data_IF_803706111649
#
_entry.id   IF_803706111649
#
_cell.length_a   1.000
_cell.length_b   1.000
_cell.length_c   1.000
_cell.angle_alpha   90.00
_cell.angle_beta   90.00
_cell.angle_gamma   90.00
#
_symmetry.space_group_name_H-M   'P 1'
#
loop_
_entity.id
_entity.type
_entity.pdbx_description
1 polymer ?
#
# COMPACT_ATOMS: atom_id res chain seq x y z
N UNK A 1 39.55 -40.22 3.61
CA UNK A 1 39.99 -38.59 3.39
C UNK A 1 38.55 -37.97 2.68
N UNK A 2 38.62 -36.64 3.17
CA UNK A 2 37.96 -35.88 2.25
C UNK A 2 36.30 -36.29 2.07
N UNK A 3 35.65 -35.55 2.76
CA UNK A 3 33.92 -34.67 2.88
C UNK A 3 34.20 -33.98 1.85
N UNK A 4 33.66 -33.38 0.57
CA UNK A 4 33.79 -32.86 -0.22
C UNK A 4 32.47 -31.50 0.53
N UNK A 5 33.02 -30.57 1.61
CA UNK A 5 32.33 -29.40 1.76
C UNK A 5 31.94 -28.81 0.26
N UNK A 6 30.40 -29.02 0.00
CA UNK A 6 30.14 -27.76 -0.93
C UNK A 6 29.39 -26.27 -0.13
N UNK A 7 30.32 -26.16 0.19
CA UNK A 7 29.86 -24.38 0.45
C UNK A 7 29.44 -23.77 -0.13
N UNK A 8 28.30 -23.91 -0.97
CA UNK A 8 27.38 -23.05 -1.91
C UNK A 8 26.81 -22.05 -0.82
N UNK A 9 27.52 -20.98 -0.49
CA UNK A 9 27.18 -19.67 0.08
C UNK A 9 25.84 -19.59 -0.18
N UNK A 10 24.37 -20.03 0.60
CA UNK A 10 23.42 -19.72 0.42
C UNK A 10 22.74 -18.19 0.06
N UNK A 11 22.71 -18.21 -1.51
CA UNK A 11 22.43 -17.21 -2.20
C UNK A 11 20.51 -17.61 -1.64
N UNK A 12 20.33 -16.63 -0.46
CA UNK A 12 19.14 -16.73 -0.35
C UNK A 12 18.14 -16.27 -1.36
N UNK A 13 17.10 -17.08 -1.94
CA UNK A 13 16.34 -17.03 -2.66
C UNK A 13 15.35 -15.04 -2.49
N UNK A 14 15.22 -14.42 -3.81
CA UNK A 14 14.86 -13.10 -3.26
C UNK A 14 13.56 -12.85 -2.69
N UNK A 15 12.57 -13.56 -2.74
CA UNK A 15 11.37 -13.79 -1.74
C UNK A 15 11.47 -14.53 -0.16
N UNK A 16 12.25 -15.15 -0.37
CA UNK A 16 12.91 -15.53 1.10
C UNK A 16 14.03 -14.34 1.42
N UNK A 17 14.45 -13.55 0.93
CA UNK A 17 14.74 -12.42 1.96
C UNK A 17 14.08 -11.08 1.78
N UNK A 18 13.10 -11.10 1.03
CA UNK A 18 11.96 -10.32 1.16
C UNK A 18 10.66 -10.88 2.84
N UNK A 19 10.44 -12.24 2.27
CA UNK A 19 9.72 -12.69 3.88
C UNK A 19 10.97 -12.56 4.99
N UNK A 20 11.70 -13.09 4.69
CA UNK A 20 12.41 -12.78 6.39
C UNK A 20 12.64 -11.60 6.89
N UNK A 21 13.18 -10.68 6.14
CA UNK A 21 13.25 -8.88 6.02
C UNK A 21 11.72 -8.60 6.63
N UNK A 22 10.74 -8.60 5.98
CA UNK A 22 9.46 -8.19 7.02
C UNK A 22 8.88 -9.05 7.87
N UNK A 23 9.06 -10.69 8.48
CA UNK A 23 8.48 -11.24 9.43
C UNK A 23 9.97 -11.31 10.71
N UNK A 24 11.11 -11.48 10.56
CA UNK A 24 11.70 -11.76 11.40
C UNK A 24 11.87 -10.48 12.24
N UNK A 25 12.16 -10.97 13.73
CA UNK A 25 12.59 -10.03 14.69
C UNK A 25 13.63 -8.36 14.06
N UNK A 26 14.28 -8.70 13.61
CA UNK A 26 15.44 -7.41 13.17
C UNK A 26 14.70 -6.41 12.61
N UNK A 27 13.81 -6.61 11.58
CA UNK A 27 12.82 -5.71 10.83
C UNK A 27 12.07 -4.83 11.97
N UNK A 28 11.98 -5.23 13.00
CA UNK A 28 11.13 -4.53 13.91
C UNK A 28 11.71 -3.67 14.71
N UNK A 29 13.19 -3.50 14.08
CA UNK A 29 13.81 -1.99 14.53
C UNK A 29 13.92 -1.02 13.60
N UNK A 30 12.90 -1.16 12.55
CA UNK A 30 13.07 -0.17 11.19
C UNK A 30 12.35 0.65 11.92
N UNK A 31 12.65 1.99 12.23
CA UNK A 31 12.18 3.19 12.78
C UNK A 31 12.48 4.42 12.15
N UNK A 32 13.53 4.08 11.03
CA UNK A 32 14.15 5.36 10.57
C UNK A 32 13.39 5.38 9.67
N UNK A 33 13.74 7.39 9.42
CA UNK A 33 12.74 7.62 7.77
C UNK A 33 13.48 7.11 6.92
N UNK A 34 12.77 6.42 6.27
CA UNK A 34 13.49 5.73 5.33
C UNK A 34 13.61 6.73 3.66
N UNK A 35 12.24 7.46 4.04
CA UNK A 35 12.10 8.68 2.71
C UNK A 35 13.18 9.36 2.44
N UNK A 36 13.48 9.84 3.27
CA UNK A 36 14.46 11.19 3.23
C UNK A 36 15.77 10.49 3.30
N UNK A 37 16.11 9.41 3.32
CA UNK A 37 17.72 8.57 3.23
C UNK A 37 18.14 8.41 1.59
N UNK A 38 19.16 8.79 1.55
CA UNK A 38 19.53 7.90 0.30
C UNK A 38 19.85 6.45 0.43
N UNK A 39 19.74 5.63 -0.97
CA UNK A 39 19.70 4.38 -0.81
C UNK A 39 20.99 3.66 -0.78
N UNK A 40 22.73 4.48 -0.76
CA UNK A 40 23.52 3.88 -0.44
C UNK A 40 23.63 4.39 0.94
N UNK A 41 23.19 5.17 2.02
CA UNK A 41 23.13 5.43 3.05
C UNK A 41 22.26 4.07 3.85
N UNK A 42 21.33 3.52 3.41
CA UNK A 42 20.48 2.42 3.63
C UNK A 42 21.13 1.27 3.45
N UNK A 43 22.07 0.96 2.51
CA UNK A 43 22.89 -0.21 2.58
C UNK A 43 24.09 -0.48 3.51
N UNK A 44 24.16 1.21 3.91
CA UNK A 44 25.97 1.06 4.73
C UNK A 44 25.36 0.85 6.12
N UNK A 45 24.05 1.30 6.03
CA UNK A 45 23.56 1.44 7.64
C UNK A 45 24.27 0.00 8.68
N UNK A 46 24.57 0.39 9.34
CA UNK A 46 25.28 -0.71 10.55
C UNK A 46 23.89 -0.95 11.19
N UNK A 47 22.79 -0.72 11.02
CA UNK A 47 21.29 -0.90 11.78
C UNK A 47 20.27 -1.86 10.92
N UNK A 48 21.05 -1.66 9.14
CA UNK A 48 20.24 -2.27 8.26
C UNK A 48 20.92 -2.79 7.32
N UNK A 49 22.04 -3.32 8.01
CA UNK A 49 22.63 -4.29 7.27
C UNK A 49 22.64 -6.01 7.72
N UNK A 50 21.63 -6.25 8.74
CA UNK A 50 21.61 -6.86 9.08
C UNK A 50 19.97 -8.03 8.66
N UNK A 51 19.31 -6.65 8.21
CA UNK A 51 18.36 -7.17 7.50
C UNK A 51 18.75 -7.71 6.04
N UNK A 52 17.69 -9.20 5.80
CA UNK A 52 18.28 -10.44 4.98
C UNK A 52 17.95 -9.29 3.17
N UNK A 53 17.07 -8.69 2.96
CA UNK A 53 17.18 -7.68 1.95
C UNK A 53 18.08 -7.18 1.41
N UNK A 54 18.88 -5.86 2.63
CA UNK A 54 19.53 -5.22 2.27
C UNK A 54 20.79 -5.84 2.05
N UNK A 55 21.30 -7.25 2.65
CA UNK A 55 21.98 -7.86 2.75
C UNK A 55 22.05 -8.80 0.92
N UNK A 56 21.11 -9.08 0.50
CA UNK A 56 21.24 -9.32 -0.85
C UNK A 56 21.20 -8.28 -1.76
N UNK A 57 20.60 -6.94 -1.81
CA UNK A 57 20.83 -6.56 -2.78
C UNK A 57 22.46 -5.67 -2.44
N UNK A 58 23.15 -5.27 -1.24
CA UNK A 58 24.28 -5.32 -1.21
C UNK A 58 25.30 -6.09 -2.09
N UNK A 59 25.16 -7.40 -2.51
CA UNK A 59 25.59 -8.19 -2.73
C UNK A 59 25.91 -8.43 -4.47
N UNK A 60 24.73 -7.60 -4.84
CA UNK A 60 24.21 -7.03 -6.31
C UNK A 60 24.80 -6.10 -6.66
N UNK A 61 25.05 -4.76 -5.56
CA UNK A 61 25.16 -3.51 -5.84
C UNK A 61 26.90 -3.58 -6.53
N UNK A 62 27.68 -4.42 -6.00
CA UNK A 62 29.11 -4.70 -6.91
C UNK A 62 28.77 -4.93 -8.46
N UNK A 63 27.58 -4.75 -9.02
CA UNK A 63 27.46 -4.99 -10.59
C UNK A 63 26.41 -3.76 -11.01
N UNK A 64 26.71 -3.13 -12.01
CA UNK A 64 25.99 -2.02 -12.58
C UNK A 64 24.75 -1.84 -12.57
N UNK A 65 23.66 -3.26 -12.49
CA UNK A 65 22.37 -2.96 -12.57
C UNK A 65 21.88 -2.41 -10.98
N UNK A 66 22.00 -1.61 -10.51
CA UNK A 66 22.10 -1.00 -9.37
C UNK A 66 21.08 -0.22 -9.01
N UNK A 67 20.42 0.41 -10.15
CA UNK A 67 19.32 1.70 -9.65
C UNK A 67 17.78 0.93 -9.34
N UNK A 68 17.09 -0.18 -10.12
CA UNK A 68 15.97 -1.12 -9.85
C UNK A 68 15.80 -1.27 -8.41
N UNK A 69 17.20 -2.39 -8.34
CA UNK A 69 17.38 -3.07 -7.00
C UNK A 69 17.78 -1.95 -6.07
N UNK A 70 18.15 -1.12 -5.91
CA UNK A 70 18.13 0.25 -5.13
C UNK A 70 16.93 0.50 -4.57
N UNK A 71 15.86 1.16 -5.57
CA UNK A 71 14.99 1.77 -5.37
C UNK A 71 14.09 0.74 -5.05
N UNK A 72 13.94 -0.78 -5.69
CA UNK A 72 12.73 -1.67 -4.94
C UNK A 72 13.11 -1.57 -3.66
N UNK A 73 14.69 -1.71 -2.94
CA UNK A 73 15.11 -1.57 -1.45
C UNK A 73 14.76 -0.91 -0.46
N UNK A 74 14.56 0.70 -1.25
CA UNK A 74 13.95 1.72 -0.94
C UNK A 74 12.34 1.93 -0.64
N UNK A 75 12.07 1.10 -1.61
CA UNK A 75 10.25 0.70 -1.19
C UNK A 75 9.70 -0.50 -0.23
N UNK A 76 10.57 -1.38 -0.65
CA UNK A 76 10.67 -2.58 0.60
C UNK A 76 10.60 -2.35 1.81
N UNK A 77 11.86 -1.46 2.49
CA UNK A 77 11.79 -0.70 3.54
C UNK A 77 11.05 -0.08 4.43
N UNK A 78 10.41 1.07 3.40
CA UNK A 78 9.45 2.05 3.36
C UNK A 78 8.30 1.31 4.02
N UNK A 79 7.72 -0.18 2.96
CA UNK A 79 6.34 -0.93 3.70
C UNK A 79 6.62 -1.06 5.13
N UNK A 80 8.36 -2.12 5.78
CA UNK A 80 8.17 -2.82 6.34
C UNK A 80 8.04 -1.86 7.73
N UNK A 81 9.03 -0.50 7.79
CA UNK A 81 8.78 0.70 8.32
C UNK A 81 7.38 1.09 8.54
N UNK A 82 6.29 1.19 7.66
CA UNK A 82 5.04 1.88 8.11
C UNK A 82 4.53 0.54 8.58
N UNK A 83 4.20 -0.69 8.14
CA UNK A 83 3.81 -2.06 8.69
C UNK A 83 4.31 -2.13 10.06
N UNK A 84 5.11 -1.85 10.70
CA UNK A 84 5.94 -1.54 11.95
C UNK A 84 5.16 -1.21 13.05
N UNK A 85 4.92 0.51 12.61
CA UNK A 85 3.96 1.53 13.13
C UNK A 85 2.75 1.34 12.42
N UNK A 86 2.02 0.11 12.12
CA UNK A 86 0.62 0.04 11.91
C UNK A 86 0.61 -1.03 13.23
N UNK A 87 -1.20 -0.73 13.62
CA UNK A 87 -1.72 -1.50 14.48
C UNK A 87 -1.81 -3.13 14.07
N UNK A 88 -1.37 -3.73 14.09
CA UNK A 88 -0.94 -5.31 13.69
C UNK A 88 -1.79 -6.06 15.11
N UNK A 89 -2.33 -6.80 14.47
CA UNK A 89 -2.92 -7.90 15.93
C UNK A 89 -1.68 -8.78 15.98
N UNK A 90 -0.86 -8.89 17.51
CA UNK A 90 -0.22 -9.88 17.68
C UNK A 90 0.34 -11.06 16.99
N UNK A 91 -0.99 -11.39 17.02
CA UNK A 91 -1.64 -12.98 16.91
C UNK A 91 -1.29 -13.29 15.66
N UNK A 92 -1.56 -12.37 14.76
CA UNK A 92 -1.72 -12.60 12.92
C UNK A 92 -0.26 -12.17 12.64
N UNK A 93 0.68 -11.78 13.02
CA UNK A 93 1.95 -11.62 12.51
C UNK A 93 2.99 -12.72 13.59
N UNK A 94 2.52 -12.82 14.78
CA UNK A 94 2.99 -14.46 15.03
C UNK A 94 2.82 -15.44 14.41
N UNK A 95 1.61 -15.03 13.51
CA UNK A 95 1.27 -16.86 12.35
C UNK A 95 2.28 -16.65 11.37
N UNK A 96 2.04 -15.40 10.73
CA UNK A 96 3.02 -15.37 9.84
C UNK A 96 4.56 -15.52 9.77
N UNK A 97 5.27 -15.07 10.74
CA UNK A 97 6.41 -15.35 12.05
C UNK A 97 6.77 -17.12 11.68
N UNK A 98 5.78 -17.99 12.32
CA UNK A 98 5.96 -19.14 11.70
C UNK A 98 5.86 -19.73 10.62
N UNK A 99 4.59 -19.56 9.90
CA UNK A 99 4.91 -20.02 8.83
C UNK A 99 6.19 -19.55 7.56
N UNK A 100 6.83 -18.27 7.97
CA UNK A 100 7.82 -17.97 7.49
C UNK A 100 9.42 -18.27 7.56
N UNK A 101 9.54 -19.26 8.52
CA UNK A 101 10.28 -20.21 9.72
C UNK A 101 9.79 -21.34 9.11
N UNK A 102 8.70 -21.93 8.45
CA UNK A 102 8.42 -23.22 8.57
C UNK A 102 8.10 -23.13 6.51
N UNK A 103 8.60 -22.41 6.25
CA UNK A 103 8.20 -21.96 4.52
C UNK A 103 6.91 -22.16 4.11
N UNK A 104 6.04 -22.16 4.47
CA UNK A 104 4.36 -22.58 4.42
C UNK A 104 4.31 -21.73 3.40
N UNK A 105 3.58 -22.60 2.57
CA UNK A 105 3.36 -22.14 0.76
C UNK A 105 2.19 -21.04 0.60
N UNK A 106 1.21 -20.50 1.72
CA UNK A 106 0.46 -19.55 1.64
C UNK A 106 1.21 -18.40 1.89
N UNK A 107 1.79 -18.22 2.85
CA UNK A 107 2.22 -17.11 3.03
C UNK A 107 4.01 -16.47 2.02
N UNK A 108 4.35 -17.73 0.94
CA UNK A 108 5.31 -17.69 0.15
C UNK A 108 4.14 -16.67 -0.98
N UNK A 109 3.27 -17.10 -1.54
CA UNK A 109 2.04 -16.47 -2.32
C UNK A 109 2.10 -15.26 -2.03
N UNK A 110 1.66 -14.53 -0.55
CA UNK A 110 1.57 -13.64 -0.05
C UNK A 110 1.98 -12.47 -0.05
N UNK A 111 3.92 -12.74 0.20
CA UNK A 111 5.21 -12.17 -0.21
C UNK A 111 5.52 -12.08 -1.35
N UNK A 112 5.27 -12.93 -2.37
CA UNK A 112 5.28 -12.68 -4.49
C UNK A 112 4.43 -11.65 -4.26
N UNK A 113 3.14 -11.70 -3.76
CA UNK A 113 2.06 -10.81 -4.46
C UNK A 113 2.93 -9.12 -3.83
N UNK A 114 3.46 -9.53 -2.57
CA UNK A 114 3.84 -7.94 -2.59
C UNK A 114 4.71 -7.71 -3.04
N UNK A 115 6.14 -8.85 -2.92
CA UNK A 115 6.93 -8.30 -3.84
C UNK A 115 6.74 -7.80 -5.28
N UNK A 116 5.97 -8.53 -5.98
CA UNK A 116 5.67 -7.97 -7.33
C UNK A 116 5.29 -6.54 -7.44
N UNK A 117 4.35 -6.02 -6.41
CA UNK A 117 3.32 -5.18 -6.13
C UNK A 117 4.61 -3.90 -5.65
N UNK A 118 5.27 -4.46 -4.97
CA UNK A 118 6.28 -3.22 -4.34
C UNK A 118 7.73 -3.03 -5.54
N UNK A 119 7.72 -3.85 -6.20
CA UNK A 119 8.53 -3.95 -7.29
C UNK A 119 8.19 -2.40 -8.86
N UNK A 120 6.73 -2.74 -8.85
CA UNK A 120 5.67 -2.18 -9.65
C UNK A 120 5.69 -0.65 -9.16
N UNK A 121 5.51 -0.28 -7.74
CA UNK A 121 5.19 1.22 -7.81
C UNK A 121 6.36 2.02 -7.88
N UNK A 122 5.89 3.24 -8.58
CA UNK A 122 6.32 4.35 -9.00
C UNK A 122 6.85 5.21 -7.73
N UNK A 123 6.38 5.58 -6.56
CA UNK A 123 5.87 6.34 -5.54
C UNK A 123 6.31 5.52 -3.72
N UNK A 124 6.61 6.45 -3.29
CA UNK A 124 6.91 5.64 -1.37
C UNK A 124 5.87 5.76 -1.15
N UNK A 125 5.05 6.80 -1.36
CA UNK A 125 3.57 7.30 -0.56
C UNK A 125 2.83 5.75 -0.66
N UNK A 126 3.06 5.33 -1.94
CA UNK A 126 2.09 4.05 -2.42
C UNK A 126 2.65 3.12 -1.26
N UNK A 127 3.84 2.71 -1.05
CA UNK A 127 4.65 1.71 -0.26
C UNK A 127 3.66 1.60 1.26
N UNK A 128 3.92 2.96 1.82
CA UNK A 128 3.03 3.58 3.10
C UNK A 128 1.66 3.06 2.81
N UNK A 129 0.65 3.15 2.07
CA UNK A 129 -0.33 2.85 1.67
C UNK A 129 -0.47 1.07 1.97
N UNK A 130 0.49 1.04 0.73
CA UNK A 130 0.17 -0.90 0.61
C UNK A 130 0.01 -1.47 2.41
N UNK A 131 1.59 -0.95 3.34
CA UNK A 131 1.38 -1.49 4.53
C UNK A 131 0.09 -1.27 5.49
N UNK A 132 -0.65 0.31 4.91
CA UNK A 132 -1.53 0.31 5.93
C UNK A 132 -2.39 -0.26 5.82
N UNK A 133 -2.95 -0.78 4.28
CA UNK A 133 -3.73 -1.81 3.30
C UNK A 133 -3.66 -3.14 4.05
N UNK A 134 -2.49 -3.63 4.41
CA UNK A 134 -1.82 -4.46 4.36
C UNK A 134 -2.16 -5.42 6.32
N UNK A 135 -2.00 -4.20 6.86
CA UNK A 135 -2.30 -3.99 8.31
C UNK A 135 -4.00 -4.22 8.13
N UNK A 136 -4.55 -3.76 7.54
CA UNK A 136 -5.79 -3.55 7.56
C UNK A 136 -6.41 -5.80 7.32
N UNK A 137 -5.97 -5.67 6.30
CA UNK A 137 -6.00 -7.20 5.59
C UNK A 137 -5.63 -7.99 6.54
N UNK A 138 -4.04 -8.41 7.42
CA UNK A 138 -4.01 -9.07 8.72
C UNK A 138 -4.76 -9.13 9.54
N UNK A 139 -5.33 -7.82 9.88
CA UNK A 139 -6.71 -7.60 11.35
C UNK A 139 -7.90 -8.39 10.54
N UNK A 140 -7.83 -8.86 9.62
CA UNK A 140 -9.31 -9.28 8.89
C UNK A 140 -10.42 -8.42 8.85
N UNK A 141 -9.69 -7.10 8.85
CA UNK A 141 -10.77 -5.90 8.30
C UNK A 141 -11.32 -5.50 7.16
N UNK A 142 -10.92 -6.06 5.96
CA UNK A 142 -10.84 -6.48 4.63
C UNK A 142 -10.13 -7.68 4.17
N UNK A 143 -11.08 -8.44 3.42
CA UNK A 143 -10.69 -10.16 2.68
C UNK A 143 -9.10 -9.85 1.97
N UNK A 144 -8.88 -11.11 1.67
CA UNK A 144 -7.66 -11.40 0.70
C UNK A 144 -8.14 -10.54 -0.55
N UNK A 145 -9.36 -10.83 -0.94
CA UNK A 145 -9.61 -10.40 -2.92
C UNK A 145 -9.58 -8.86 -2.65
N UNK A 146 -10.38 -8.37 -1.51
CA UNK A 146 -10.39 -6.64 -1.43
C UNK A 146 -8.97 -6.34 -1.46
N UNK A 147 -8.08 -7.27 -0.45
CA UNK A 147 -6.73 -6.62 -0.53
C UNK A 147 -5.79 -6.80 -2.14
N UNK A 148 -6.01 -7.38 -3.25
CA UNK A 148 -5.52 -7.34 -3.95
C UNK A 148 -5.77 -6.77 -5.39
N UNK A 149 -7.30 -6.37 -5.02
CA UNK A 149 -7.86 -5.69 -5.72
C UNK A 149 -7.37 -3.89 -5.28
N UNK A 150 -7.24 -3.79 -4.40
CA UNK A 150 -6.70 -2.33 -4.20
C UNK A 150 -4.95 -2.07 -4.68
N UNK A 151 -4.82 -3.45 -4.31
CA UNK A 151 -3.21 -3.42 -4.88
C UNK A 151 -2.89 -3.04 -6.85
N UNK A 152 -3.94 -3.50 -7.27
CA UNK A 152 -4.26 -3.12 -8.60
C UNK A 152 -4.56 -1.52 -8.84
N UNK A 153 -5.36 -1.31 -7.86
CA UNK A 153 -5.48 0.35 -7.73
C UNK A 153 -4.87 1.24 -7.97
N UNK A 154 -4.08 0.61 -6.99
CA UNK A 154 -2.38 1.80 -5.94
C UNK A 154 -1.51 1.25 -8.03
N UNK A 155 -1.19 0.43 -7.43
CA UNK A 155 -0.34 0.01 -9.21
C UNK A 155 -0.75 1.11 -10.41
N UNK A 156 -2.43 1.80 -10.60
CA UNK A 156 -2.78 2.11 -11.93
C UNK A 156 -2.95 3.66 -12.06
N UNK A 157 -3.11 4.35 -10.67
CA UNK A 157 -3.38 5.54 -10.35
C UNK A 157 -2.29 6.63 -9.20
N UNK A 158 -2.21 7.80 -9.42
CA UNK A 158 -0.92 8.93 -8.96
C UNK A 158 -1.09 8.92 -7.55
N UNK A 159 -0.36 9.10 -6.52
CA UNK A 159 -0.96 9.67 -5.12
C UNK A 159 -1.79 10.61 -5.28
N UNK A 160 -1.90 11.47 -5.90
CA UNK A 160 -2.74 13.03 -5.66
C UNK A 160 -4.56 12.32 -5.89
N UNK A 161 -4.18 11.26 -6.57
CA UNK A 161 -5.75 10.53 -7.20
C UNK A 161 -6.67 10.11 -5.76
N UNK A 162 -5.74 9.19 -4.73
CA UNK A 162 -6.17 9.19 -3.70
C UNK A 162 -6.92 10.19 -2.60
N UNK A 163 -6.40 11.53 -2.74
CA UNK A 163 -6.43 12.88 -2.28
C UNK A 163 -8.18 13.52 -2.90
N UNK A 164 -8.50 12.90 -3.83
CA UNK A 164 -9.29 13.16 -4.65
C UNK A 164 -10.66 12.18 -5.11
N UNK A 165 -10.26 10.73 -4.43
CA UNK A 165 -11.21 10.06 -4.33
C UNK A 165 -11.37 9.94 -2.83
N UNK A 166 -10.89 11.11 -1.53
CA UNK A 166 -11.20 10.90 -0.66
C UNK A 166 -12.56 12.20 -0.43
N UNK A 167 -12.22 13.52 -1.00
CA UNK A 167 -12.60 14.48 -1.23
C UNK A 167 -14.09 14.11 -1.89
N UNK A 168 -14.55 13.19 -2.94
CA UNK A 168 -15.49 12.37 -3.78
C UNK A 168 -16.13 11.21 -2.46
N UNK A 169 -15.25 11.04 -1.20
CA UNK A 169 -16.25 10.10 -0.57
C UNK A 169 -16.42 10.94 0.10
N UNK A 170 -15.77 12.10 0.61
CA UNK A 170 -16.16 12.88 1.90
C UNK A 170 -17.87 13.71 1.43
N UNK A 171 -17.73 14.32 0.36
CA UNK A 171 -19.34 15.07 -0.23
C UNK A 171 -20.30 13.80 -0.41
N UNK A 172 -19.77 12.29 -0.72
CA UNK A 172 -21.20 11.31 -0.30
C UNK A 172 -21.12 11.28 1.24
N UNK A 173 -20.62 11.09 2.17
CA UNK A 173 -20.66 11.02 3.56
C UNK A 173 -21.56 12.06 3.62
N UNK A 174 -21.37 13.26 3.23
CA UNK A 174 -22.29 14.41 3.48
C UNK A 174 -24.01 14.42 2.72
N UNK A 175 -23.74 13.74 1.58
CA UNK A 175 -24.81 13.74 0.80
C UNK A 175 -25.93 12.51 1.49
N UNK A 176 -25.71 11.70 2.29
CA UNK A 176 -26.21 10.25 2.81
C UNK A 176 -26.64 11.10 3.95
N UNK A 177 -25.50 12.09 5.39
CA UNK A 177 -26.38 12.30 6.12
C UNK A 177 -27.26 13.68 6.46
N UNK A 178 -27.35 13.95 5.33
CA UNK A 178 -28.09 15.17 5.00
C UNK A 178 -29.63 14.41 4.53
N UNK A 179 -29.71 13.49 3.57
CA UNK A 179 -30.80 12.54 3.36
C UNK A 179 -31.42 12.18 4.60
N UNK A 180 -30.94 11.36 5.55
CA UNK A 180 -31.61 10.96 6.97
C UNK A 180 -31.69 11.92 7.32
N UNK A 181 -31.06 12.97 7.44
CA UNK A 181 -31.32 14.69 8.26
C UNK A 181 -33.25 15.22 7.67
N UNK A 182 -33.52 15.04 6.60
CA UNK A 182 -34.31 15.65 5.66
C UNK A 182 -35.72 14.38 6.01
N UNK A 183 -35.39 13.11 5.69
CA UNK A 183 -36.17 11.91 6.54
C UNK A 183 -36.56 12.55 7.73
N UNK A 184 -35.96 12.44 8.98
CA UNK A 184 -35.79 12.88 10.19
C UNK A 184 -36.82 14.21 10.30
N UNK A 185 -35.92 15.05 9.65
CA UNK A 185 -36.85 16.85 10.47
C UNK A 185 -37.09 17.77 9.10
N UNK A 186 -37.19 17.18 8.05
CA UNK A 186 -37.80 18.03 7.34
C UNK A 186 -36.96 19.12 6.26
N UNK A 187 -36.12 19.43 7.17
CA UNK A 187 -35.11 20.48 6.15
C UNK A 187 -33.67 20.65 6.01
N UNK A 188 -32.89 20.35 4.96
CA UNK A 188 -31.64 20.53 5.07
C UNK A 188 -30.80 21.48 4.01
N UNK A 189 -29.74 22.14 4.55
CA UNK A 189 -29.00 23.21 2.99
C UNK A 189 -28.21 22.30 2.31
N UNK A 190 -28.02 22.39 1.84
CA UNK A 190 -27.05 21.69 1.25
C UNK A 190 -25.49 22.23 -0.09
N UNK A 191 -24.82 22.64 0.57
CA UNK A 191 -23.58 23.40 -0.04
C UNK A 191 -23.14 22.37 -1.16
N UNK A 192 -23.53 22.37 -2.45
CA UNK A 192 -22.57 21.18 -3.50
C UNK A 192 -21.53 22.69 -3.69
N UNK A 193 -20.61 22.28 -3.64
CA UNK A 193 -19.19 22.63 -5.00
C UNK A 193 -18.34 21.05 -4.52
N UNK A 194 -18.30 20.77 -5.90
CA UNK A 194 -17.41 20.21 -6.58
C UNK A 194 -16.91 20.47 -7.59
N UNK A 195 -15.47 21.08 -7.75
CA UNK A 195 -14.94 21.26 -8.81
C UNK A 195 -14.62 20.37 -10.04
N UNK A 196 -14.96 20.73 -10.97
CA UNK A 196 -14.96 19.48 -12.45
C UNK A 196 -13.77 18.86 -11.98
N UNK A 197 -13.68 17.87 -11.34
CA UNK A 197 -12.49 17.21 -11.01
C UNK A 197 -12.39 16.26 -12.24
N UNK A 198 -10.85 16.04 -12.68
CA UNK A 198 -10.73 15.25 -14.01
C UNK A 198 -10.40 14.13 -12.98
N UNK A 199 -11.70 12.98 -13.27
CA UNK A 199 -11.59 11.31 -12.48
C UNK A 199 -11.63 10.50 -13.66
N UNK A 200 -10.64 10.81 -14.41
CA UNK A 200 -10.55 9.74 -15.74
C UNK A 200 -9.82 8.61 -15.07
N UNK A 201 -8.54 8.75 -14.44
CA UNK A 201 -8.19 7.44 -13.91
C UNK A 201 -9.13 6.70 -12.67
N UNK A 202 -9.79 7.48 -11.93
CA UNK A 202 -10.59 6.94 -11.11
C UNK A 202 -11.62 5.88 -11.92
N UNK A 203 -11.80 6.66 -12.62
CA UNK A 203 -13.30 5.74 -13.67
C UNK A 203 -12.40 4.54 -14.39
N UNK A 204 -11.49 5.02 -15.27
CA UNK A 204 -10.61 3.68 -15.43
C UNK A 204 -10.14 2.41 -14.77
N UNK A 205 -10.11 2.66 -13.35
CA UNK A 205 -10.35 1.89 -12.36
C UNK A 205 -10.84 1.02 -11.75
N UNK A 206 -12.18 1.82 -12.20
CA UNK A 206 -13.21 1.45 -11.41
C UNK A 206 -14.02 1.85 -10.51
N UNK A 207 -13.29 2.84 -9.51
CA UNK A 207 -13.37 3.27 -8.12
C UNK A 207 -14.47 4.36 -8.16
N UNK A 208 -14.73 4.66 -9.92
CA UNK A 208 -15.83 6.26 -9.90
C UNK A 208 -16.18 5.94 -11.07
N UNK A 209 -18.06 6.40 -11.28
CA UNK A 209 -18.92 5.61 -12.09
C UNK A 209 -19.59 7.24 -12.80
N UNK A 210 -19.63 7.25 -14.09
CA UNK A 210 -20.56 8.36 -14.83
C UNK A 210 -21.92 8.93 -15.15
N UNK A 211 -22.58 9.23 -14.14
CA UNK A 211 -23.91 9.70 -14.38
C UNK A 211 -24.35 10.89 -15.13
N UNK A 212 -24.52 10.77 -16.30
CA UNK A 212 -25.13 11.84 -17.56
C UNK A 212 -26.73 11.99 -16.99
N UNK A 213 -26.59 13.63 -16.68
CA UNK A 213 -27.92 14.54 -16.41
C UNK A 213 -28.04 15.10 -17.98
N UNK A 214 -29.18 15.21 -18.35
CA UNK A 214 -29.27 16.40 -19.21
C UNK A 214 -30.51 17.07 -18.49
N UNK A 215 -29.79 18.79 -19.16
CA UNK A 215 -30.63 19.68 -18.36
C UNK A 215 -31.36 20.44 -19.21
N UNK A 216 -31.87 21.30 -18.95
CA UNK A 216 -33.39 21.75 -19.01
C UNK A 216 -33.11 22.89 -20.79
N UNK A 217 -31.34 23.17 -21.24
CA UNK A 217 -31.15 23.55 -22.04
C UNK A 217 -30.71 22.72 -22.81
N UNK A 218 -31.11 21.24 -22.90
CA UNK A 218 -29.96 20.17 -23.44
C UNK A 218 -28.68 19.90 -23.60
N UNK A 219 -27.96 20.76 -22.32
CA UNK A 219 -26.53 20.36 -22.08
C UNK A 219 -26.76 18.91 -21.56
N UNK A 220 -25.35 18.21 -21.62
CA UNK A 220 -25.40 16.88 -20.59
C UNK A 220 -24.19 17.14 -19.49
N UNK A 221 -25.08 17.33 -18.17
CA UNK A 221 -23.79 17.36 -17.31
C UNK A 221 -23.43 15.69 -17.17
N UNK A 222 -21.99 15.17 -16.75
CA UNK A 222 -21.60 14.84 -15.96
C UNK A 222 -21.52 14.60 -14.46
N UNK A 223 -22.30 13.95 -13.67
CA UNK A 223 -21.96 13.41 -12.70
C UNK A 223 -20.79 12.55 -12.00
N UNK A 224 -20.40 12.52 -11.38
CA UNK A 224 -19.14 11.30 -11.00
C UNK A 224 -19.38 11.06 -9.71
N UNK A 225 -19.78 9.60 -9.47
CA UNK A 225 -20.32 8.90 -8.45
C UNK A 225 -19.26 7.73 -7.82
N UNK A 226 -19.47 7.42 -6.81
CA UNK A 226 -18.61 6.58 -6.15
C UNK A 226 -18.79 4.86 -6.46
N UNK A 227 -18.52 3.84 -7.17
CA UNK A 227 -18.72 2.68 -7.31
C UNK A 227 -18.83 2.13 -6.14
N UNK A 228 -19.24 0.97 -5.94
CA UNK A 228 -19.28 -0.19 -4.92
C UNK A 228 -17.53 -0.43 -4.25
N UNK A 229 -16.47 -0.92 -5.12
CA UNK A 229 -15.28 -0.63 -5.10
C UNK A 229 -14.86 0.32 -4.68
N UNK A 230 -14.90 2.10 -5.04
CA UNK A 230 -14.84 2.72 -4.80
C UNK A 230 -15.35 3.03 -3.11
N UNK A 231 -16.27 3.58 -2.88
CA UNK A 231 -16.33 3.23 -1.45
C UNK A 231 -15.79 2.80 -0.51
N UNK A 232 -15.55 0.70 -0.43
CA UNK A 232 -14.81 0.59 0.31
C UNK A 232 -13.40 0.91 0.35
N UNK A 233 -12.96 0.54 -0.81
CA UNK A 233 -11.19 1.44 -1.00
C UNK A 233 -11.31 2.87 -0.16
N UNK A 234 -12.31 3.89 -0.58
CA UNK A 234 -12.31 5.17 0.10
C UNK A 234 -12.26 4.87 1.63
N UNK A 235 -13.23 4.21 2.15
CA UNK A 235 -13.42 3.98 3.55
C UNK A 235 -12.20 3.49 4.27
N UNK A 236 -11.43 2.38 3.60
CA UNK A 236 -9.90 1.29 4.01
C UNK A 236 -9.30 2.72 3.57
N UNK A 237 -9.05 3.84 2.75
CA UNK A 237 -7.88 4.68 2.85
C UNK A 237 -7.82 6.15 4.51
N UNK A 238 -9.48 6.03 4.56
CA UNK A 238 -9.97 7.44 5.62
C UNK A 238 -9.36 6.78 6.33
N UNK A 239 -9.21 5.49 7.08
CA UNK A 239 -9.08 5.02 8.52
C UNK A 239 -7.47 4.87 8.23
N UNK A 240 -6.63 5.45 7.46
CA UNK A 240 -5.08 5.78 7.42
C UNK A 240 -4.80 7.03 7.58
N UNK A 241 -3.50 6.82 8.77
CA UNK A 241 -2.74 8.36 9.25
C UNK A 241 -2.31 8.78 7.76
N UNK A 242 -2.89 10.13 7.04
CA UNK A 242 -2.04 10.92 6.28
C UNK A 242 -1.59 11.44 6.98
N UNK A 243 -1.11 12.42 8.13
CA UNK A 243 -0.62 13.44 8.50
C UNK A 243 0.73 12.10 8.69
N UNK A 244 1.13 11.13 8.66
CA UNK A 244 2.29 10.73 8.69
C UNK A 244 3.03 10.22 7.34
N UNK A 245 1.79 10.36 6.50
CA UNK A 245 2.42 9.81 5.05
C UNK A 245 3.39 11.25 4.11
N UNK A 246 2.94 12.52 4.53
CA UNK A 246 3.12 13.89 3.91
C UNK A 246 4.58 14.45 4.95
N UNK A 247 5.36 13.40 5.43
CA UNK A 247 7.04 13.95 5.68
C UNK A 247 7.84 13.94 4.66
N UNK A 248 7.93 14.64 4.00
CA UNK A 248 8.75 14.97 2.97
C UNK A 248 9.23 16.46 2.73
#
# INVERSE_FOLDING_TARGET
MAQNHIDIKENLHPIDAVMKSIYLDEAKSIGIDIAENGIDSLVESELLKNIPIVKTVYSITKVSLAIREKYFLKKTLTFIAALNQGNTEIQEMKKRRIAAENNEKWLIKEVELLTIHLDRLDELEKAKITAALYVKYINHEISWDEYREYLAVIERVFFQDFMQLLEIYDAYIQEQKVKETIEQYGGAMILKSMSQLNCDRLLAVGLVQVKRTTTLDASVKNDYILSVLGQKFAEALKKIRWDKMKNF
#
